data_IF_522061939573
#
_entry.id   IF_522061939573
#
_cell.length_a   1.000
_cell.length_b   1.000
_cell.length_c   1.000
_cell.angle_alpha   90.00
_cell.angle_beta   90.00
_cell.angle_gamma   90.00
#
_symmetry.space_group_name_H-M   'P 1'
#
loop_
_entity.id
_entity.type
_entity.pdbx_description
1 polymer ?
#
# COMPACT_ATOMS: atom_id res chain seq x y z
N UNK A 1 -7.69 5.07 -16.39
CA UNK A 1 -7.82 3.97 -15.37
C UNK A 1 -7.86 4.82 -13.74
N UNK A 2 -8.64 4.62 -12.83
CA UNK A 2 -8.49 5.60 -12.11
C UNK A 2 -7.72 4.66 -10.88
N UNK A 3 -7.31 5.49 -9.29
CA UNK A 3 -6.19 4.58 -9.18
C UNK A 3 -7.23 3.98 -7.54
N UNK A 4 -6.08 3.53 -6.74
CA UNK A 4 -6.44 2.33 -5.81
C UNK A 4 -7.18 3.61 -4.85
N UNK A 5 -8.31 3.43 -3.98
CA UNK A 5 -9.10 4.63 -3.17
C UNK A 5 -8.42 4.51 -1.90
N UNK A 6 -8.21 5.83 -1.18
CA UNK A 6 -8.26 5.69 -0.01
C UNK A 6 -8.63 6.56 0.71
N UNK A 7 -8.70 6.35 2.67
CA UNK A 7 -9.58 6.58 3.54
C UNK A 7 -9.64 8.36 4.19
N UNK A 8 -8.22 8.93 3.64
CA UNK A 8 -7.71 10.55 3.85
C UNK A 8 -9.30 11.30 3.60
N UNK A 9 -9.32 10.91 1.96
CA UNK A 9 -10.22 11.99 1.43
C UNK A 9 -11.48 10.87 0.35
N UNK A 10 -12.23 11.39 -0.02
CA UNK A 10 -13.11 10.05 -0.47
C UNK A 10 -12.71 10.28 -2.12
N UNK A 11 -12.03 11.23 -2.58
CA UNK A 11 -11.41 11.60 -3.61
C UNK A 11 -10.21 11.61 -4.01
N UNK A 12 -9.35 11.13 -2.97
CA UNK A 12 -7.98 10.64 -2.89
C UNK A 12 -7.36 9.43 -3.28
N UNK A 13 -6.40 9.24 -3.58
CA UNK A 13 -6.12 7.81 -4.57
C UNK A 13 -4.83 7.21 -3.47
N UNK A 14 -4.94 6.35 -3.23
CA UNK A 14 -3.13 5.57 -3.12
C UNK A 14 -2.56 5.81 -4.02
N UNK A 15 -1.36 7.03 -3.81
CA UNK A 15 -0.16 7.47 -4.86
C UNK A 15 1.21 6.94 -4.17
N UNK A 16 2.05 7.14 -4.89
CA UNK A 16 3.57 6.58 -4.67
C UNK A 16 4.34 7.75 -5.42
N UNK A 17 5.53 8.02 -5.42
CA UNK A 17 6.38 9.31 -5.62
C UNK A 17 6.40 9.40 -7.25
N UNK A 18 6.25 10.29 -7.97
CA UNK A 18 6.20 10.66 -9.18
C UNK A 18 7.81 10.97 -9.86
N UNK A 19 7.91 10.43 -11.13
CA UNK A 19 9.52 10.69 -11.68
C UNK A 19 8.88 11.94 -12.72
N UNK A 20 10.32 12.89 -12.60
CA UNK A 20 10.21 13.96 -13.86
C UNK A 20 10.97 13.38 -14.78
N UNK A 21 11.20 13.99 -15.40
CA UNK A 21 11.42 14.38 -16.65
C UNK A 21 13.34 14.67 -16.41
N UNK A 22 13.44 15.67 -15.53
CA UNK A 22 14.39 16.43 -14.90
C UNK A 22 14.98 15.46 -13.79
N UNK A 23 14.26 14.51 -13.25
CA UNK A 23 14.12 13.53 -12.07
C UNK A 23 14.66 14.34 -10.89
N UNK A 24 14.02 15.19 -10.72
CA UNK A 24 14.23 15.98 -9.20
C UNK A 24 12.94 16.15 -8.55
N UNK A 25 13.07 15.93 -7.44
CA UNK A 25 12.33 15.61 -6.32
C UNK A 25 11.72 16.69 -5.66
N UNK A 26 12.55 17.60 -6.11
CA UNK A 26 11.95 19.32 -5.66
C UNK A 26 10.92 20.09 -6.75
N UNK A 27 11.46 19.46 -7.80
CA UNK A 27 10.90 20.21 -9.19
C UNK A 27 8.98 19.75 -9.51
N UNK A 28 8.38 18.94 -8.99
CA UNK A 28 7.03 19.17 -8.97
C UNK A 28 6.39 18.53 -7.34
N UNK A 29 6.57 19.26 -6.44
CA UNK A 29 6.44 19.18 -5.35
C UNK A 29 5.06 18.74 -5.18
N UNK A 30 4.06 17.77 -4.26
CA UNK A 30 3.20 17.47 -4.34
C UNK A 30 2.05 16.84 -5.33
N UNK A 31 2.86 16.36 -6.65
CA UNK A 31 2.20 15.62 -7.86
C UNK A 31 3.01 14.45 -7.28
N UNK A 32 2.05 13.46 -7.31
CA UNK A 32 2.20 11.98 -7.25
C UNK A 32 1.21 10.87 -8.49
N UNK A 33 2.11 9.98 -8.44
CA UNK A 33 1.24 8.94 -8.60
C UNK A 33 0.29 7.77 -8.32
N UNK A 34 -0.88 8.03 -9.08
CA UNK A 34 -1.70 7.13 -8.57
C UNK A 34 -1.31 5.62 -8.90
N UNK A 35 -1.31 4.51 -7.36
CA UNK A 35 -1.07 3.10 -7.72
C UNK A 35 -2.55 2.41 -8.35
N UNK A 36 -2.12 1.97 -9.16
CA UNK A 36 -3.11 1.36 -10.21
C UNK A 36 -3.39 0.15 -9.90
N UNK A 37 -4.21 -0.51 -9.51
CA UNK A 37 -4.71 -2.28 -8.87
C UNK A 37 -4.11 -3.00 -10.76
N UNK A 38 -3.51 -4.08 -10.35
CA UNK A 38 -2.54 -5.15 -11.03
C UNK A 38 -1.33 -4.82 -11.56
N UNK A 39 -1.27 -3.41 -11.18
CA UNK A 39 -0.23 -2.85 -11.96
C UNK A 39 1.68 -2.50 -11.59
N UNK A 40 2.24 -3.65 -11.37
CA UNK A 40 3.80 -3.22 -10.74
C UNK A 40 4.37 -1.75 -10.98
N UNK A 41 4.96 -1.12 -10.43
CA UNK A 41 5.57 0.12 -10.98
C UNK A 41 6.32 0.49 -10.20
N UNK A 42 7.71 1.13 -10.35
CA UNK A 42 8.58 1.97 -10.32
C UNK A 42 9.21 3.24 -10.46
N UNK A 43 9.02 4.40 -9.63
CA UNK A 43 9.98 5.73 -9.92
C UNK A 43 10.69 5.86 -8.81
N UNK A 44 11.50 7.02 -9.14
CA UNK A 44 12.31 7.72 -8.29
C UNK A 44 12.73 8.77 -8.63
N UNK A 45 13.23 9.38 -8.16
CA UNK A 45 14.39 10.97 -8.42
C UNK A 45 15.90 11.28 -7.80
N UNK A 46 16.14 12.05 -8.07
CA UNK A 46 17.63 12.62 -6.94
C UNK A 46 16.91 13.82 -6.74
N UNK A 47 17.75 14.07 -4.89
CA UNK A 47 17.51 14.80 -3.82
C UNK A 47 18.82 15.69 -4.09
N UNK A 48 18.86 16.67 -4.56
CA UNK A 48 20.20 17.86 -4.08
C UNK A 48 19.84 18.43 -3.14
N UNK A 49 21.19 18.26 -1.99
CA UNK A 49 21.26 18.78 -0.64
C UNK A 49 22.33 20.05 -1.23
N UNK A 50 22.09 21.18 -0.67
CA UNK A 50 22.91 21.95 -1.69
C UNK A 50 23.52 22.53 0.05
N UNK A 51 23.05 22.29 1.04
CA UNK A 51 23.64 22.50 2.52
C UNK A 51 23.73 21.76 3.46
N UNK A 52 24.75 21.60 4.32
CA UNK A 52 24.71 21.22 5.53
C UNK A 52 24.18 21.24 6.35
N UNK A 53 22.58 20.43 6.83
CA UNK A 53 21.52 19.93 7.29
C UNK A 53 21.69 19.31 8.30
N UNK A 54 21.41 19.11 9.37
CA UNK A 54 20.73 17.85 10.64
C UNK A 54 20.90 16.95 9.80
N UNK A 55 20.91 15.51 10.32
CA UNK A 55 20.58 14.13 9.80
C UNK A 55 19.34 13.90 10.04
N UNK A 56 18.85 14.47 11.18
CA UNK A 56 16.83 14.02 11.84
C UNK A 56 16.22 15.26 10.57
N UNK A 57 16.89 15.99 9.93
CA UNK A 57 15.93 17.16 9.06
C UNK A 57 15.86 16.55 7.63
N UNK A 58 16.73 15.91 7.34
CA UNK A 58 17.14 15.23 5.53
C UNK A 58 16.49 14.02 5.96
N UNK A 59 15.78 13.55 6.70
CA UNK A 59 15.42 11.88 6.92
C UNK A 59 13.80 12.66 7.03
N UNK A 60 13.55 13.49 8.11
CA UNK A 60 12.28 13.61 7.66
C UNK A 60 11.69 14.51 6.58
N UNK A 61 12.78 15.21 6.07
CA UNK A 61 12.35 15.56 4.63
C UNK A 61 12.21 14.48 3.41
N UNK A 62 13.41 13.40 3.40
CA UNK A 62 13.04 12.27 2.42
C UNK A 62 11.47 11.27 2.82
N UNK A 63 11.91 11.29 3.69
CA UNK A 63 10.53 10.47 4.24
C UNK A 63 9.24 11.08 3.54
N UNK A 64 8.69 12.84 3.73
CA UNK A 64 7.59 13.09 3.12
C UNK A 64 7.86 13.02 1.78
N UNK A 65 9.02 13.16 0.99
CA UNK A 65 8.64 13.22 -0.16
C UNK A 65 8.46 11.49 -0.54
N UNK A 66 8.76 10.62 0.16
CA UNK A 66 8.50 9.38 -0.31
C UNK A 66 6.99 8.99 0.30
N UNK A 67 6.53 9.53 0.99
CA UNK A 67 5.33 8.99 1.86
C UNK A 67 4.53 10.03 0.83
N UNK A 68 4.32 11.08 1.01
CA UNK A 68 3.85 12.39 0.32
C UNK A 68 3.04 12.88 1.76
N UNK A 69 1.67 13.63 1.34
CA UNK A 69 1.00 13.99 2.20
C UNK A 69 -0.35 13.18 2.44
N UNK A 70 -0.86 12.85 3.56
CA UNK A 70 -1.70 11.69 3.28
C UNK A 70 -2.07 10.52 3.35
N UNK A 71 -0.78 10.16 3.66
CA UNK A 71 -0.34 8.53 3.27
C UNK A 71 -1.05 7.69 3.87
N UNK A 72 -2.27 6.80 3.30
CA UNK A 72 -2.96 6.20 3.76
C UNK A 72 -2.96 5.11 4.61
N UNK A 73 -4.09 5.40 6.07
CA UNK A 73 -3.86 3.83 6.51
C UNK A 73 -4.85 2.83 6.66
N UNK A 74 -5.59 3.25 5.50
CA UNK A 74 -6.30 2.34 4.59
C UNK A 74 -6.25 2.27 3.09
N UNK A 75 -6.81 1.34 2.36
CA UNK A 75 -7.40 1.30 1.02
C UNK A 75 -8.27 0.42 0.69
N UNK A 76 -9.31 0.79 -0.02
CA UNK A 76 -10.43 0.11 -0.70
C UNK A 76 -10.24 -1.22 -0.94
N UNK A 77 -10.86 -2.30 -0.73
CA UNK A 77 -10.72 -3.49 -1.10
C UNK A 77 -10.96 -3.95 -2.87
N UNK A 78 -11.56 -3.12 -3.22
CA UNK A 78 -11.83 -3.33 -4.33
C UNK A 78 -11.84 -2.19 -5.43
N UNK A 79 -11.84 -1.93 -6.96
CA UNK A 79 -11.92 -1.13 -7.23
C UNK A 79 -12.99 0.02 -7.53
N UNK A 80 -14.24 -0.57 -7.49
CA UNK A 80 -15.42 -0.11 -7.26
C UNK A 80 -15.96 0.21 -6.04
N UNK A 81 -15.18 -0.49 -4.66
CA UNK A 81 -15.77 0.16 -3.54
C UNK A 81 -16.12 1.90 -3.30
N UNK A 82 -17.03 1.98 -2.41
CA UNK A 82 -17.40 3.59 -2.11
C UNK A 82 -16.63 3.62 -0.95
N UNK A 83 -16.21 4.88 -1.32
CA UNK A 83 -15.40 4.92 -0.24
C UNK A 83 -16.18 5.46 1.21
N UNK A 84 -17.27 4.89 1.68
CA UNK A 84 -18.61 5.32 2.19
C UNK A 84 -18.79 3.69 3.10
N UNK A 85 -18.18 2.99 2.30
CA UNK A 85 -18.13 1.42 2.90
C UNK A 85 -17.15 0.96 3.91
N UNK A 86 -16.77 1.64 4.87
CA UNK A 86 -15.63 1.58 5.61
C UNK A 86 -15.50 0.10 6.56
N UNK A 87 -16.44 -0.71 6.56
CA UNK A 87 -16.30 -1.75 7.54
C UNK A 87 -15.21 -2.89 6.37
N UNK A 88 -14.91 -3.07 5.13
CA UNK A 88 -14.36 -3.74 4.60
C UNK A 88 -12.65 -3.29 3.92
N UNK A 89 -12.78 -1.97 4.83
CA UNK A 89 -10.89 -1.42 4.09
C UNK A 89 -9.44 -2.19 4.92
N UNK A 90 -9.09 -1.95 3.70
CA UNK A 90 -7.78 -2.95 4.29
C UNK A 90 -6.58 -1.97 4.72
N UNK A 91 -6.13 -2.65 5.97
CA UNK A 91 -5.11 -1.37 6.88
C UNK A 91 -3.97 -1.48 5.46
N UNK A 92 -3.29 -0.68 5.67
CA UNK A 92 -1.56 -0.53 5.14
C UNK A 92 -0.50 -0.55 6.49
N UNK A 93 0.07 -1.78 6.84
CA UNK A 93 1.48 -1.84 7.48
C UNK A 93 2.57 -0.87 6.99
N UNK A 94 2.83 -0.18 7.63
CA UNK A 94 3.70 0.73 7.59
C UNK A 94 4.77 0.15 8.67
N UNK A 95 5.98 -0.22 7.79
CA UNK A 95 7.23 -0.97 8.39
C UNK A 95 8.47 -0.02 8.30
N UNK A 96 9.02 0.39 8.97
CA UNK A 96 10.58 1.22 9.07
C UNK A 96 11.47 -0.01 9.15
N UNK A 97 12.27 -0.19 8.53
CA UNK A 97 13.68 -0.70 8.00
C UNK A 97 14.55 -0.02 8.89
N UNK A 98 15.22 -0.16 10.01
CA UNK A 98 16.71 0.74 10.16
C UNK A 98 17.59 -0.37 10.39
N UNK A 99 18.65 0.21 9.45
CA UNK A 99 19.87 -0.83 9.94
C UNK A 99 20.77 -0.03 11.46
N UNK A 100 21.06 -1.18 12.05
CA UNK A 100 21.46 -1.40 13.29
C UNK A 100 23.06 -0.97 13.46
N UNK A 101 23.45 0.27 12.58
CA UNK A 101 24.73 0.78 12.70
C UNK A 101 25.11 1.98 13.29
N UNK A 102 25.61 1.76 14.97
CA UNK A 102 25.33 2.94 15.67
C UNK A 102 26.73 3.48 15.02
N UNK A 103 26.43 4.96 15.39
CA UNK A 103 27.06 6.04 14.82
C UNK A 103 26.90 6.67 13.51
N UNK A 104 26.03 5.98 12.33
CA UNK A 104 25.80 6.67 11.12
C UNK A 104 24.13 7.37 11.03
N UNK A 105 23.84 8.44 10.08
CA UNK A 105 22.58 8.80 9.98
C UNK A 105 22.48 7.60 9.28
N UNK A 106 20.84 7.48 9.27
CA UNK A 106 20.35 6.44 8.65
C UNK A 106 19.02 7.28 7.62
N UNK A 107 19.04 6.77 6.53
CA UNK A 107 18.23 8.04 5.54
C UNK A 107 17.85 6.84 4.52
N UNK A 108 16.29 7.48 4.71
CA UNK A 108 15.42 6.43 4.57
C UNK A 108 15.36 6.37 2.93
N UNK A 109 15.70 6.04 2.06
CA UNK A 109 16.01 6.08 0.46
C UNK A 109 14.80 4.96 -0.31
N UNK A 110 14.29 4.71 0.27
CA UNK A 110 12.91 3.78 -0.71
C UNK A 110 11.86 3.44 -0.02
N UNK A 111 10.80 3.87 -0.31
CA UNK A 111 9.60 3.03 -0.13
C UNK A 111 9.20 2.10 -1.11
N UNK A 112 8.79 0.50 -0.28
CA UNK A 112 8.57 -0.44 -1.13
C UNK A 112 7.35 -0.72 -0.70
N UNK A 113 5.98 -0.61 -1.55
CA UNK A 113 5.24 -1.11 -0.91
C UNK A 113 4.21 -2.41 -1.61
N UNK A 114 4.14 -3.57 -1.16
CA UNK A 114 3.62 -4.95 -1.48
C UNK A 114 2.48 -4.45 -1.14
N UNK A 115 1.07 -4.85 -2.37
CA UNK A 115 -0.53 -5.43 -2.64
C UNK A 115 0.01 -6.89 -2.74
N UNK A 116 -1.04 -7.61 -1.61
CA UNK A 116 -1.75 -8.85 -1.81
C UNK A 116 -2.66 -8.54 -2.12
N UNK A 117 -2.71 -9.46 -3.10
CA UNK A 117 -4.37 -9.60 -3.72
C UNK A 117 -5.28 -11.17 -3.97
N UNK A 118 -6.31 -11.41 -3.80
CA UNK A 118 -7.06 -12.37 -4.41
C UNK A 118 -8.36 -11.85 -5.49
N UNK A 119 -8.52 -13.04 -6.16
CA UNK A 119 -10.24 -13.47 -6.58
C UNK A 119 -10.76 -13.71 -5.57
N UNK A 120 -11.97 -13.05 -5.82
CA UNK A 120 -13.33 -13.01 -4.78
C UNK A 120 -14.34 -13.26 -5.75
N UNK A 121 -15.14 -14.11 -5.23
CA UNK A 121 -16.16 -14.04 -5.60
C UNK A 121 -16.38 -15.46 -6.42
N UNK A 122 -17.89 -15.46 -7.63
CA UNK A 122 -17.95 -16.56 -7.95
C UNK A 122 -16.69 -17.05 -9.23
N UNK A 123 -16.86 -18.33 -9.71
CA UNK A 123 -15.56 -18.64 -10.73
C UNK A 123 -16.16 -18.34 -12.21
N UNK A 124 -17.10 -18.15 -12.66
CA UNK A 124 -17.63 -17.43 -13.55
C UNK A 124 -17.45 -15.73 -13.81
N UNK A 125 -17.02 -14.79 -12.58
CA UNK A 125 -17.41 -13.54 -12.46
C UNK A 125 -16.31 -13.60 -11.19
N UNK A 126 -14.92 -13.74 -11.04
CA UNK A 126 -14.51 -13.27 -9.78
C UNK A 126 -13.98 -11.88 -9.97
N UNK A 127 -13.83 -10.96 -8.93
CA UNK A 127 -13.90 -10.42 -8.80
C UNK A 127 -12.30 -9.60 -8.06
N UNK A 128 -11.23 -8.79 -8.12
CA UNK A 128 -10.06 -8.97 -7.82
C UNK A 128 -10.07 -7.94 -6.53
N UNK A 129 -9.40 -8.69 -5.29
CA UNK A 129 -9.66 -8.34 -3.71
C UNK A 129 -8.29 -7.83 -3.31
N UNK A 130 -7.83 -6.81 -2.96
CA UNK A 130 -6.96 -6.35 -2.00
C UNK A 130 -7.02 -7.44 -0.23
N UNK A 131 -5.66 -7.93 0.27
CA UNK A 131 -6.14 -8.39 1.32
C UNK A 131 -5.17 -7.75 2.35
N UNK A 132 -4.05 -7.37 1.72
CA UNK A 132 -2.61 -6.72 2.42
C UNK A 132 -2.10 -5.81 2.06
N UNK A 133 -2.01 -4.62 2.54
CA UNK A 133 -0.91 -3.73 2.00
C UNK A 133 0.30 -3.79 3.19
N UNK A 134 1.41 -3.98 2.66
CA UNK A 134 3.06 -4.10 3.09
C UNK A 134 3.55 -2.72 2.85
N UNK A 135 4.05 -1.62 3.60
CA UNK A 135 4.72 -0.11 3.01
C UNK A 135 5.77 -0.34 3.61
N UNK A 136 7.14 -1.27 3.26
CA UNK A 136 8.45 -0.87 3.76
C UNK A 136 9.47 0.30 3.30
N UNK A 137 9.84 0.88 4.71
CA UNK A 137 10.82 2.22 4.24
C UNK A 137 11.96 1.62 4.15
N UNK A 138 12.63 1.47 3.63
CA UNK A 138 14.16 1.21 3.41
C UNK A 138 15.18 1.92 3.54
N UNK A 139 16.05 1.77 4.77
CA UNK A 139 17.29 3.02 5.59
C UNK A 139 18.30 2.59 4.68
N UNK A 140 19.18 3.48 4.39
CA UNK A 140 20.88 2.94 4.00
C UNK A 140 21.79 4.09 4.96
N UNK A 141 22.79 3.63 5.33
CA UNK A 141 23.68 4.72 6.08
C UNK A 141 24.04 5.71 4.93
N UNK A 142 24.25 7.18 6.15
CA UNK A 142 24.20 8.35 5.03
C UNK A 142 25.28 9.11 5.95
N UNK A 143 26.44 8.89 5.36
CA UNK A 143 27.56 10.19 6.26
C UNK A 143 27.25 11.81 6.24
N UNK A 144 27.44 12.12 7.55
CA UNK A 144 26.93 13.26 7.96
C UNK A 144 28.06 14.72 6.77
N UNK A 145 26.83 15.45 6.35
CA UNK A 145 27.48 16.29 5.12
C UNK A 145 28.80 16.98 6.22
N UNK A 146 29.92 17.24 6.01
CA UNK A 146 31.03 17.92 6.46
C UNK A 146 30.32 19.74 5.28
N UNK A 147 30.81 20.69 6.27
CA UNK A 147 30.46 21.70 5.56
C UNK A 147 30.99 21.91 4.20
N UNK A 148 29.51 22.33 3.38
CA UNK A 148 29.91 22.84 1.73
C UNK A 148 30.30 22.04 0.84
N UNK A 149 29.99 20.10 0.58
CA UNK A 149 29.75 19.63 -0.44
C UNK A 149 28.09 19.21 -1.31
N UNK A 150 28.23 19.34 -2.04
CA UNK A 150 26.59 19.41 -2.67
C UNK A 150 27.07 17.65 -2.83
N UNK A 151 25.30 17.35 -2.03
CA UNK A 151 25.13 15.69 -2.54
C UNK A 151 24.09 15.40 -2.97
N UNK A 152 24.08 14.27 -3.92
CA UNK A 152 22.78 13.53 -4.64
C UNK A 152 22.39 12.40 -3.90
N UNK A 153 21.45 12.46 -3.24
CA UNK A 153 20.75 10.87 -3.31
C UNK A 153 19.73 10.32 -3.95
N UNK A 154 19.59 9.21 -4.23
CA UNK A 154 18.58 8.92 -5.19
C UNK A 154 17.34 8.41 -3.89
N UNK A 155 16.21 8.75 -4.41
CA UNK A 155 15.08 8.14 -3.83
C UNK A 155 14.13 7.48 -4.28
N UNK A 156 13.66 6.50 -4.17
CA UNK A 156 12.54 5.98 -4.90
C UNK A 156 11.56 4.98 -4.20
N UNK A 157 10.00 4.68 -5.08
CA UNK A 157 9.12 3.77 -4.49
C UNK A 157 9.15 2.92 -5.57
N UNK A 158 8.32 2.06 -5.30
CA UNK A 158 8.19 0.73 -5.79
C UNK A 158 6.87 -0.05 -5.42
N UNK A 159 6.01 -0.79 -6.38
CA UNK A 159 4.77 -1.27 -6.06
C UNK A 159 4.71 -2.60 -6.67
N UNK A 160 4.32 -3.32 -6.15
CA UNK A 160 4.18 -5.49 -6.68
C UNK A 160 3.08 -5.31 -6.03
N UNK A 161 1.97 -6.03 -6.98
CA UNK A 161 0.98 -6.93 -7.01
C UNK A 161 1.12 -8.47 -6.51
N UNK A 162 0.76 -8.84 -5.77
CA UNK A 162 0.92 -10.63 -5.67
C UNK A 162 -0.06 -11.34 -4.98
N UNK A 163 -0.68 -12.14 -6.65
CA UNK A 163 -1.63 -13.05 -6.33
C UNK A 163 -1.37 -13.93 -5.57
N UNK A 164 -2.84 -14.00 -4.32
CA UNK A 164 -2.10 -15.27 -3.55
C UNK A 164 -3.58 -15.74 -3.33
N UNK A 165 -4.35 -16.06 -4.37
CA UNK A 165 -5.72 -16.31 -5.06
C UNK A 165 -4.90 -18.33 -4.81
N UNK A 166 -5.94 -18.70 -3.83
CA UNK A 166 -5.48 -20.34 -4.03
C UNK A 166 -6.79 -20.85 -5.14
N UNK A 167 -6.20 -21.62 -5.91
CA UNK A 167 -6.34 -22.99 -7.05
C UNK A 167 -7.84 -22.69 -7.27
N UNK A 168 -9.22 -22.42 -8.18
CA UNK A 168 -10.93 -23.09 -8.14
C UNK A 168 -10.50 -23.88 -7.93
N UNK A 169 -11.09 -24.58 -6.69
CA UNK A 169 -11.25 -26.32 -7.12
C UNK A 169 -12.88 -26.43 -7.66
N UNK A 170 -12.94 -27.10 -8.58
CA UNK A 170 -14.35 -27.47 -8.93
C UNK A 170 -14.79 -28.12 -8.12
N UNK A 171 -16.45 -28.18 -7.45
CA UNK A 171 -17.08 -28.48 -6.22
C UNK A 171 -18.35 -27.68 -6.24
N UNK A 172 -19.40 -28.12 -5.75
CA UNK A 172 -20.66 -27.66 -5.46
C UNK A 172 -20.82 -27.49 -3.63
N UNK A 173 -20.60 -26.02 -3.21
CA UNK A 173 -20.96 -26.24 -1.90
C UNK A 173 -21.55 -27.10 -1.35
N UNK A 174 -21.29 -27.91 -0.17
CA UNK A 174 -22.12 -28.41 0.18
C UNK A 174 -23.34 -28.05 0.97
N UNK A 175 -24.19 -29.20 0.46
CA UNK A 175 -25.78 -28.93 0.68
C UNK A 175 -25.56 -28.84 2.42
N UNK A 176 -26.61 -27.73 2.28
CA UNK A 176 -26.12 -27.71 4.41
C UNK A 176 -27.27 -28.37 4.73
N UNK A 177 -26.43 -28.82 6.00
CA UNK A 177 -27.41 -30.07 6.55
C UNK A 177 -28.46 -28.98 7.24
N UNK A 178 -29.66 -29.51 6.58
CA UNK A 178 -30.67 -29.65 7.24
C UNK A 178 -30.99 -29.88 8.60
N UNK A 179 -30.87 -29.19 9.63
CA UNK A 179 -31.29 -29.70 10.87
C UNK A 179 -32.71 -29.62 11.34
N UNK A 180 -33.78 -30.14 11.01
CA UNK A 180 -35.02 -30.81 10.78
C UNK A 180 -35.20 -31.71 11.82
N UNK A 181 -35.83 -30.33 12.95
CA UNK A 181 -36.62 -31.30 14.37
C UNK A 181 -37.57 -31.19 14.32
N UNK A 182 -38.06 -32.59 14.08
CA UNK A 182 -39.60 -31.98 14.32
C UNK A 182 -40.38 -31.91 15.81
N UNK A 183 -41.13 -31.25 16.11
CA UNK A 183 -41.75 -30.72 17.28
C UNK A 183 -42.60 -32.09 17.79
N UNK A 184 -42.79 -32.28 19.02
CA UNK A 184 -43.03 -33.38 19.77
C UNK A 184 -44.44 -33.78 19.23
N UNK A 185 -45.71 -32.38 18.59
CA UNK A 185 -46.89 -32.94 18.52
C UNK A 185 -47.51 -32.66 16.64
N UNK A 186 -46.10 -33.06 16.00
CA UNK A 186 -46.21 -33.15 14.46
C UNK A 186 -47.43 -34.39 14.37
N UNK A 187 -47.46 -34.99 14.64
CA UNK A 187 -49.04 -36.35 14.65
C UNK A 187 -49.85 -36.45 15.43
N UNK A 188 -50.14 -35.23 16.48
CA UNK A 188 -51.40 -35.65 17.58
C UNK A 188 -52.32 -34.91 16.85
N UNK A 189 -53.64 -35.20 17.38
CA UNK A 189 -54.40 -36.67 17.60
C UNK A 189 -54.54 -37.12 15.62
N UNK A 190 -54.33 -38.06 15.55
CA UNK A 190 -55.17 -38.98 14.35
C UNK A 190 -56.40 -39.52 14.46
N UNK A 191 -57.58 -39.46 14.30
CA UNK A 191 -58.77 -39.79 14.11
C UNK A 191 -58.83 -41.08 13.78
#
# INVERSE_FOLDING_TARGET
MSGIVQTTNRYGQFTVLRSTTEQDCLALEGIRTPVLFGYNMQSGCKLRLTRASPCPLIVEKVKSLLKGQGFPDYVAPFGNSQAQDVLDWVPVHFVTQVSHMKDSCQLPVALVIEVKWTKYGSLLNPQAKIVNVTANLLSSSFPETSSGSERTVLISTAVTFVDVSAPAQAGFRAQPAVSAKLPFNFFFPFV
#
